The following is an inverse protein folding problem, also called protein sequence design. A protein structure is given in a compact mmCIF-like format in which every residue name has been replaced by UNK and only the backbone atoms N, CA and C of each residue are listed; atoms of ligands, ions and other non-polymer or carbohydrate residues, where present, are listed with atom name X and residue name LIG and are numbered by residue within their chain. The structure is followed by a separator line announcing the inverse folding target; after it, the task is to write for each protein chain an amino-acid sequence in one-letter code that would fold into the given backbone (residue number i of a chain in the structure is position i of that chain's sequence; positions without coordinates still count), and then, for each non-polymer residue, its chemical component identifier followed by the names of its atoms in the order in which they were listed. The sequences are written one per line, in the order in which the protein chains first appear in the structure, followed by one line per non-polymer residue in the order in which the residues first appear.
data_IF_769357508839
#
_entry.id   IF_769357508839
#
_cell.length_a   1.000
_cell.length_b   1.000
_cell.length_c   1.000
_cell.angle_alpha   90.00
_cell.angle_beta   90.00
_cell.angle_gamma   90.00
#
_symmetry.space_group_name_H-M   'P 1'
#
loop_
_entity.id
_entity.type
_entity.pdbx_description
1 polymer ?
#
# COMPACT_ATOMS: atom_id res chain seq x y z
N UNK A 1 -19.51 16.83 29.74
CA UNK A 1 -18.68 16.54 29.73
C UNK A 1 -19.29 15.23 28.17
N UNK A 2 -20.40 14.24 28.24
CA UNK A 2 -20.39 13.26 27.63
C UNK A 2 -21.11 13.85 25.98
N UNK A 3 -21.76 14.73 25.70
CA UNK A 3 -22.34 15.18 24.89
C UNK A 3 -20.81 15.82 23.42
N UNK A 4 -20.37 16.54 24.26
CA UNK A 4 -19.11 17.30 23.67
C UNK A 4 -18.28 16.00 22.90
N UNK A 5 -18.36 14.96 24.14
CA UNK A 5 -17.14 13.68 23.50
C UNK A 5 -18.41 12.55 22.19
N UNK A 6 -19.46 12.40 22.24
CA UNK A 6 -19.91 12.34 21.36
C UNK A 6 -19.69 13.25 19.71
N UNK A 7 -19.80 14.34 20.08
CA UNK A 7 -19.57 15.15 19.05
C UNK A 7 -18.21 15.60 18.31
N UNK A 8 -17.02 14.85 19.14
CA UNK A 8 -16.04 14.88 18.41
C UNK A 8 -15.57 13.46 18.06
N UNK A 9 -15.82 12.28 18.42
CA UNK A 9 -16.01 11.15 17.74
C UNK A 9 -16.00 10.94 16.52
N UNK A 10 -16.53 11.31 15.70
CA UNK A 10 -15.99 11.03 14.15
C UNK A 10 -14.64 11.49 14.07
N UNK A 11 -13.83 12.85 14.63
CA UNK A 11 -13.16 13.20 14.17
C UNK A 11 -11.73 12.53 14.66
N UNK A 12 -12.28 11.47 15.82
CA UNK A 12 -11.13 10.69 16.57
C UNK A 12 -11.07 9.62 15.45
N UNK A 13 -12.42 8.81 15.18
CA UNK A 13 -12.28 7.84 14.20
C UNK A 13 -11.60 8.20 13.33
N UNK A 14 -11.93 9.39 12.64
CA UNK A 14 -11.37 9.51 11.58
C UNK A 14 -9.49 9.49 10.99
N UNK A 15 -9.13 10.04 12.34
CA UNK A 15 -8.03 10.24 12.74
C UNK A 15 -7.19 8.58 12.61
N UNK A 16 -7.84 7.96 13.71
CA UNK A 16 -7.55 6.52 13.90
C UNK A 16 -7.39 5.41 13.01
N UNK A 17 -8.36 5.79 11.65
CA UNK A 17 -8.53 5.00 10.45
C UNK A 17 -6.93 5.70 9.51
N UNK A 18 -6.97 7.00 9.44
CA UNK A 18 -5.61 7.04 9.26
C UNK A 18 -4.29 7.17 9.27
N UNK A 19 -4.27 6.61 10.74
CA UNK A 19 -2.67 6.20 11.63
C UNK A 19 -3.17 4.75 11.78
N UNK A 20 -4.20 3.83 11.69
CA UNK A 20 -3.79 2.70 12.08
C UNK A 20 -3.09 1.80 10.71
N UNK A 21 -2.09 1.08 10.80
CA UNK A 21 -1.60 0.06 9.59
C UNK A 21 -1.87 -0.72 9.22
N UNK A 22 -2.84 -1.64 9.70
CA UNK A 22 -4.33 -2.62 9.26
C UNK A 22 -4.88 -1.74 8.28
N UNK A 23 -5.31 -0.61 8.38
CA UNK A 23 -6.23 0.13 7.11
C UNK A 23 -5.54 -0.08 5.91
N UNK A 24 -4.41 -0.15 5.71
CA UNK A 24 -3.05 -0.40 4.54
C UNK A 24 -3.18 -1.61 4.33
N UNK A 25 -2.78 -2.63 5.51
CA UNK A 25 -2.32 -3.84 5.59
C UNK A 25 -0.85 -4.67 5.17
N UNK A 26 -0.63 -3.76 4.05
CA UNK A 26 0.97 -4.20 4.20
C UNK A 26 1.47 -3.35 3.17
N UNK A 27 3.00 -3.33 3.14
CA UNK A 27 3.83 -2.54 1.93
C UNK A 27 4.07 -3.44 1.06
N UNK A 28 4.08 -3.19 -0.63
CA UNK A 28 4.44 -3.64 -1.50
C UNK A 28 5.98 -3.52 -1.99
N UNK A 29 6.78 -4.94 -2.12
CA UNK A 29 8.03 -4.91 -1.85
C UNK A 29 8.19 -4.65 -3.93
N UNK A 30 9.05 -4.06 -3.90
CA UNK A 30 9.32 -3.68 -5.28
C UNK A 30 10.95 -4.32 -5.95
N UNK A 31 10.86 -5.01 -7.48
CA UNK A 31 12.31 -5.18 -7.83
C UNK A 31 12.55 -6.95 -7.85
N UNK A 32 11.66 -7.31 -7.33
CA UNK A 32 11.61 -9.09 -7.77
C UNK A 32 10.63 -9.41 -8.87
N UNK A 33 10.72 -10.68 -9.40
CA UNK A 33 9.93 -10.67 -10.57
C UNK A 33 8.49 -11.63 -10.12
N UNK A 34 7.80 -10.76 -9.63
CA UNK A 34 6.03 -10.82 -8.91
C UNK A 34 5.79 -10.03 -7.87
N UNK A 35 4.90 -9.55 -7.95
CA UNK A 35 3.78 -8.90 -6.76
C UNK A 35 4.06 -9.45 -5.30
N UNK A 36 4.70 -8.64 -4.19
CA UNK A 36 5.12 -9.51 -3.05
C UNK A 36 4.62 -8.14 -1.78
N UNK A 37 3.57 -8.73 -1.08
CA UNK A 37 3.03 -7.28 0.20
C UNK A 37 3.46 -8.11 1.23
N UNK A 38 4.79 -7.34 1.82
CA UNK A 38 5.11 -7.59 3.29
C UNK A 38 4.31 -6.69 4.46
N UNK A 39 3.58 -7.63 5.40
CA UNK A 39 2.68 -6.89 6.04
C UNK A 39 3.81 -6.72 7.73
N UNK A 40 2.70 -6.54 8.58
CA UNK A 40 3.63 -6.38 9.79
C UNK A 40 3.33 -7.58 11.18
N UNK A 41 4.81 -8.07 11.70
CA UNK A 41 4.06 -9.46 12.89
C UNK A 41 3.13 -9.81 13.30
N UNK A 42 2.39 -8.36 13.73
CA UNK A 42 0.93 -8.79 14.81
C UNK A 42 -0.50 -8.46 13.84
N UNK A 43 -0.19 -8.65 12.52
CA UNK A 43 -1.27 -8.23 10.97
C UNK A 43 -2.41 -8.75 12.28
N UNK A 44 -3.40 -8.03 12.30
CA UNK A 44 -5.03 -8.30 12.67
C UNK A 44 -5.04 -9.36 11.09
N UNK A 45 -6.58 -9.59 11.06
CA UNK A 45 -7.14 -10.16 10.39
C UNK A 45 -7.74 -8.89 9.22
N UNK A 46 -7.71 -7.85 9.64
CA UNK A 46 -8.09 -6.67 8.54
C UNK A 46 -7.10 -6.55 8.08
N UNK A 47 -5.28 -6.28 8.81
CA UNK A 47 -4.23 -5.94 7.66
C UNK A 47 -4.23 -7.07 6.72
N UNK A 48 -4.30 -8.25 7.48
CA UNK A 48 -3.86 -9.86 6.44
C UNK A 48 -5.20 -9.44 5.08
N UNK A 49 -6.51 -9.28 5.27
CA UNK A 49 -7.58 -9.29 4.27
C UNK A 49 -7.20 -7.90 3.30
N UNK A 50 -6.80 -6.80 3.61
CA UNK A 50 -6.15 -5.42 3.28
C UNK A 50 -4.75 -5.49 2.50
N UNK A 51 -3.58 -6.66 2.82
CA UNK A 51 -2.55 -7.13 2.10
C UNK A 51 -3.44 -7.94 0.69
N UNK A 52 -3.93 -8.37 1.35
CA UNK A 52 -4.57 -9.53 0.06
C UNK A 52 -4.86 -8.89 -1.25
N UNK A 53 -5.83 -7.69 -0.83
CA UNK A 53 -6.61 -7.17 -1.60
C UNK A 53 -5.64 -5.85 -2.56
N UNK A 54 -4.80 -5.93 -1.59
CA UNK A 54 -3.44 -5.30 -2.26
C UNK A 54 -2.94 -5.45 -3.36
N UNK A 55 -2.58 -6.83 -3.19
CA UNK A 55 -1.58 -7.83 -4.15
C UNK A 55 -2.33 -7.94 -5.50
N UNK A 56 -4.54 -8.37 -4.99
CA UNK A 56 -5.03 -8.43 -6.31
C UNK A 56 -4.98 -7.65 -7.05
N UNK A 57 -5.20 -5.77 -6.53
CA UNK A 57 -5.65 -4.17 -7.13
C UNK A 57 -3.84 -4.55 -7.89
N UNK A 58 -2.75 -4.84 -7.40
CA UNK A 58 -1.46 -4.93 -8.11
C UNK A 58 -1.16 -5.66 -9.00
N UNK A 59 -1.77 -6.86 -9.57
CA UNK A 59 -1.97 -7.73 -10.41
C UNK A 59 -2.82 -7.05 -11.73
N UNK A 60 -4.25 -6.52 -10.68
CA UNK A 60 -5.34 -5.52 -11.85
C UNK A 60 -5.03 -4.83 -12.58
N UNK A 61 -3.89 -4.01 -12.13
CA UNK A 61 -3.58 -2.72 -12.47
C UNK A 61 -2.01 -2.88 -12.99
N UNK A 62 -1.52 -3.84 -13.12
CA UNK A 62 -0.65 -4.54 -13.75
C UNK A 62 0.82 -3.95 -13.64
N UNK A 63 0.82 -3.78 -12.30
CA UNK A 63 2.20 -2.64 -11.39
C UNK A 63 3.73 -3.68 -11.92
N UNK A 64 3.61 -4.78 -12.30
CA UNK A 64 4.80 -5.20 -12.28
C UNK A 64 5.31 -4.76 -13.86
N UNK A 65 4.58 -5.03 -14.92
CA UNK A 65 4.68 -4.41 -16.83
C UNK A 65 4.84 -3.17 -16.25
N UNK A 66 4.36 -2.10 -15.80
CA UNK A 66 4.63 -0.80 -15.88
C UNK A 66 6.03 -0.36 -15.31
N UNK A 67 6.48 -1.05 -14.02
CA UNK A 67 7.71 -1.32 -13.40
C UNK A 67 9.12 -1.20 -14.08
N UNK A 68 8.65 -2.32 -15.20
CA UNK A 68 9.41 -2.76 -15.65
C UNK A 68 9.85 -2.08 -17.15
N UNK A 69 8.73 -1.91 -17.66
CA UNK A 69 8.55 -0.70 -18.67
C UNK A 69 9.47 0.38 -18.53
N UNK A 70 8.31 1.00 -17.21
CA UNK A 70 9.70 2.60 -16.67
C UNK A 70 11.19 2.31 -16.40
N UNK A 71 11.46 1.22 -15.80
CA UNK A 71 12.85 0.82 -15.49
C UNK A 71 13.79 0.74 -16.92
N UNK A 72 13.13 0.50 -17.94
CA UNK A 72 14.29 -0.12 -18.98
C UNK A 72 13.91 1.21 -20.37
N UNK A 73 12.94 2.13 -19.96
CA UNK A 73 12.74 3.41 -20.48
C UNK A 73 13.90 4.27 -19.61
N UNK A 74 13.95 4.51 -18.40
CA UNK A 74 15.23 5.03 -17.89
C UNK A 74 16.38 4.60 -17.68
N UNK A 75 16.74 3.22 -18.74
CA UNK A 75 18.02 2.81 -18.64
C UNK A 75 18.62 2.76 -19.95
N UNK A 76 17.80 3.15 -21.03
CA UNK A 76 17.89 3.57 -22.35
C UNK A 76 18.13 5.18 -22.26
N UNK A 77 17.65 5.78 -21.41
CA UNK A 77 18.01 7.28 -21.83
C UNK A 77 19.32 7.54 -20.74
N UNK A 78 19.48 6.73 -19.65
CA UNK A 78 21.30 6.77 -19.66
C UNK A 78 22.21 6.58 -20.02
N UNK A 79 22.05 5.40 -21.46
CA UNK A 79 23.19 4.99 -22.01
C UNK A 79 22.92 6.21 -23.09
N UNK A 80 22.22 6.69 -23.82
CA UNK A 80 21.65 7.44 -24.66
C UNK A 80 22.65 8.90 -24.40
N UNK A 81 23.35 9.11 -22.85
CA UNK A 81 23.65 10.51 -22.49
C UNK A 81 25.37 10.42 -22.19
N UNK A 82 25.82 8.65 -22.72
CA UNK A 82 27.14 8.79 -22.39
C UNK A 82 27.79 8.19 -23.30
#
# INVERSE_FOLDING_TARGET
TKIGGLLAKPAFKRVHTRTNPDEVGGMPLLGLRGITIISHGSASPLAMKNAIRQACESIQHQLGPHIEAAATAHSISLHARS
#
